data_IF_001657940270
#
_entry.id   IF_001657940270
#
_cell.length_a   1.000
_cell.length_b   1.000
_cell.length_c   1.000
_cell.angle_alpha   90.00
_cell.angle_beta   90.00
_cell.angle_gamma   90.00
#
_symmetry.space_group_name_H-M   'P 1'
#
loop_
_entity.id
_entity.type
_entity.pdbx_description
1 polymer ?
#
# COMPACT_ATOMS: atom_id res chain seq x y z
N UNK A 1 -30.87 -105.12 86.80
CA UNK A 1 -30.22 -105.09 84.93
C UNK A 1 -31.64 -105.09 84.08
N UNK A 2 -31.59 -104.19 83.43
CA UNK A 2 -32.90 -103.62 82.58
C UNK A 2 -33.09 -103.86 81.18
N UNK A 3 -34.16 -104.68 81.10
CA UNK A 3 -34.49 -105.43 79.31
C UNK A 3 -34.63 -104.14 78.79
N UNK A 4 -33.75 -104.71 77.55
CA UNK A 4 -34.03 -103.42 76.46
C UNK A 4 -34.98 -104.36 75.48
N UNK A 5 -36.35 -103.74 75.64
CA UNK A 5 -37.44 -104.43 74.56
C UNK A 5 -37.27 -103.49 73.37
N UNK A 6 -37.14 -104.11 72.20
CA UNK A 6 -37.10 -103.99 70.47
C UNK A 6 -38.13 -103.48 70.16
N UNK A 7 -38.21 -102.51 70.71
CA UNK A 7 -39.33 -101.54 70.12
C UNK A 7 -39.37 -101.04 68.55
N UNK A 8 -39.66 -101.62 67.72
CA UNK A 8 -39.68 -100.95 66.58
C UNK A 8 -40.53 -99.37 66.40
N UNK A 9 -39.73 -98.74 65.91
CA UNK A 9 -40.09 -97.23 65.84
C UNK A 9 -41.02 -97.39 64.59
N UNK A 10 -42.01 -96.77 65.57
CA UNK A 10 -43.93 -96.44 64.34
C UNK A 10 -43.28 -95.40 63.81
N UNK A 11 -42.45 -94.72 62.67
CA UNK A 11 -42.59 -93.91 62.27
C UNK A 11 -43.66 -94.43 60.82
N UNK A 12 -44.85 -93.61 61.04
CA UNK A 12 -45.69 -93.80 59.63
C UNK A 12 -45.37 -93.17 58.45
N UNK A 13 -44.74 -92.12 58.24
CA UNK A 13 -43.96 -91.70 57.29
C UNK A 13 -42.76 -92.14 56.72
N UNK A 14 -42.49 -93.40 55.37
CA UNK A 14 -41.84 -93.51 54.69
C UNK A 14 -41.00 -92.39 54.37
N UNK A 15 -39.98 -92.09 54.29
CA UNK A 15 -39.66 -90.33 53.19
C UNK A 15 -39.12 -91.56 52.54
N UNK A 16 -39.69 -92.12 51.45
CA UNK A 16 -39.64 -92.67 50.43
C UNK A 16 -40.34 -92.14 49.15
N UNK A 17 -39.92 -91.72 48.28
CA UNK A 17 -40.49 -91.01 47.03
C UNK A 17 -41.60 -90.30 46.96
N UNK A 18 -41.75 -89.46 46.93
CA UNK A 18 -43.37 -88.75 46.44
C UNK A 18 -44.11 -89.02 45.07
N UNK A 19 -44.94 -89.38 45.51
CA UNK A 19 -45.92 -89.89 44.42
C UNK A 19 -45.91 -88.80 43.21
N UNK A 20 -45.64 -88.88 41.99
CA UNK A 20 -45.44 -87.71 41.18
C UNK A 20 -47.18 -87.71 40.95
N UNK A 21 -47.61 -87.02 41.52
CA UNK A 21 -49.27 -86.38 40.90
C UNK A 21 -49.31 -85.30 39.86
N UNK A 22 -49.18 -85.66 38.47
CA UNK A 22 -49.12 -84.75 37.61
C UNK A 22 -50.69 -84.58 37.79
N UNK A 23 -51.13 -83.37 37.43
CA UNK A 23 -52.07 -82.47 37.56
C UNK A 23 -52.46 -82.69 36.40
N UNK A 24 -54.14 -82.89 35.75
CA UNK A 24 -54.51 -82.35 34.22
C UNK A 24 -54.28 -80.87 33.94
N UNK A 25 -53.86 -79.99 34.92
CA UNK A 25 -53.62 -78.62 34.61
C UNK A 25 -52.32 -78.29 34.03
N UNK A 26 -51.22 -79.01 34.73
CA UNK A 26 -50.00 -79.04 34.44
C UNK A 26 -49.96 -79.79 32.81
N UNK A 27 -50.52 -80.90 32.43
CA UNK A 27 -50.79 -81.63 31.23
C UNK A 27 -50.97 -80.42 30.21
N UNK A 28 -52.05 -79.64 30.28
CA UNK A 28 -53.26 -79.04 29.74
C UNK A 28 -52.51 -77.70 29.20
N UNK A 29 -51.76 -77.32 30.10
CA UNK A 29 -51.31 -75.73 29.83
C UNK A 29 -49.76 -75.76 30.25
N UNK A 30 -49.06 -76.37 29.29
CA UNK A 30 -47.54 -76.11 29.67
C UNK A 30 -47.14 -74.35 29.28
N UNK A 31 -46.24 -73.90 30.17
CA UNK A 31 -45.81 -72.83 29.94
C UNK A 31 -45.13 -72.35 28.86
N UNK A 32 -45.74 -71.62 28.61
CA UNK A 32 -45.29 -70.88 27.14
C UNK A 32 -44.28 -70.34 26.96
N UNK A 33 -43.19 -71.50 25.58
CA UNK A 33 -42.05 -71.62 25.60
C UNK A 33 -41.48 -70.11 25.10
N UNK A 34 -40.50 -69.73 25.11
CA UNK A 34 -39.70 -68.66 24.55
C UNK A 34 -40.40 -68.61 22.83
N UNK A 35 -41.25 -67.83 23.14
CA UNK A 35 -42.13 -67.49 21.48
C UNK A 35 -41.16 -66.42 20.69
N UNK A 36 -40.45 -66.69 19.92
CA UNK A 36 -39.82 -65.46 19.75
C UNK A 36 -40.77 -64.46 18.79
N UNK A 37 -40.80 -63.02 19.13
CA UNK A 37 -41.82 -62.22 18.53
C UNK A 37 -41.99 -61.83 17.02
N UNK A 38 -42.54 -61.35 16.04
CA UNK A 38 -42.94 -61.36 14.92
C UNK A 38 -42.27 -60.51 14.22
N UNK A 39 -41.52 -60.62 12.98
CA UNK A 39 -40.46 -59.56 12.70
C UNK A 39 -41.66 -57.95 12.87
N UNK A 40 -40.98 -56.93 12.70
CA UNK A 40 -41.74 -55.96 12.32
C UNK A 40 -41.44 -55.33 10.87
N UNK A 41 -42.79 -54.99 10.62
CA UNK A 41 -43.24 -54.32 9.22
C UNK A 41 -42.92 -53.41 9.12
N UNK A 42 -42.44 -52.37 9.80
CA UNK A 42 -42.01 -51.04 9.91
C UNK A 42 -41.06 -51.14 9.31
N UNK A 43 -40.98 -50.04 8.52
CA UNK A 43 -39.95 -49.09 7.71
C UNK A 43 -38.40 -49.12 8.50
N UNK A 44 -37.53 -49.24 7.77
CA UNK A 44 -36.40 -49.02 8.86
C UNK A 44 -35.92 -47.56 8.74
N UNK A 45 -35.90 -46.66 9.39
CA UNK A 45 -35.25 -45.53 9.34
C UNK A 45 -34.06 -45.30 9.53
N UNK A 46 -34.21 -45.84 8.13
CA UNK A 46 -32.76 -45.02 6.86
C UNK A 46 -33.14 -43.78 6.72
N UNK A 47 -32.51 -42.91 7.29
CA UNK A 47 -32.59 -41.32 6.78
C UNK A 47 -31.12 -41.03 5.69
N UNK A 48 -32.02 -41.78 4.24
CA UNK A 48 -30.82 -41.20 3.14
C UNK A 48 -30.41 -39.45 3.25
N UNK A 49 -29.07 -39.57 3.61
CA UNK A 49 -28.71 -38.00 3.53
C UNK A 49 -28.64 -37.35 1.95
N UNK A 50 -29.60 -36.02 2.19
CA UNK A 50 -29.65 -35.26 1.08
C UNK A 50 -28.38 -34.80 0.57
N UNK A 51 -27.77 -34.78 -0.69
CA UNK A 51 -26.50 -34.32 -0.94
C UNK A 51 -26.76 -33.15 -1.72
N UNK A 52 -28.19 -32.48 -1.76
CA UNK A 52 -27.89 -31.27 -2.58
C UNK A 52 -27.06 -29.90 -1.49
N UNK A 53 -26.55 -29.76 -2.97
CA UNK A 53 -25.93 -28.34 -2.75
C UNK A 53 -26.58 -26.98 -2.83
N UNK A 54 -26.58 -25.99 -1.71
CA UNK A 54 -27.16 -24.59 -1.55
C UNK A 54 -26.43 -24.05 -2.94
N UNK A 55 -27.37 -22.94 -3.79
CA UNK A 55 -26.68 -21.81 -4.74
C UNK A 55 -26.16 -20.74 -4.02
N UNK A 56 -24.86 -20.85 -4.77
CA UNK A 56 -24.13 -19.58 -4.04
C UNK A 56 -23.95 -18.46 -4.80
N UNK A 57 -24.93 -18.06 -5.43
CA UNK A 57 -25.38 -17.12 -6.24
C UNK A 57 -26.36 -16.40 -5.87
N UNK A 58 -25.77 -15.54 -5.24
CA UNK A 58 -26.51 -14.62 -4.55
C UNK A 58 -27.19 -12.82 -5.65
N UNK A 59 -28.25 -12.26 -5.00
CA UNK A 59 -28.77 -11.15 -5.78
C UNK A 59 -27.77 -10.50 -6.35
N UNK A 60 -26.81 -9.54 -4.82
CA UNK A 60 -25.77 -9.29 -5.43
C UNK A 60 -24.71 -9.50 -6.14
N UNK A 61 -24.26 -10.99 -6.17
CA UNK A 61 -23.40 -11.15 -7.61
C UNK A 61 -23.81 -11.20 -8.64
N UNK A 62 -25.71 -11.60 -9.09
CA UNK A 62 -26.19 -11.50 -10.37
C UNK A 62 -26.61 -10.07 -10.60
N UNK A 63 -26.65 -9.15 -9.67
CA UNK A 63 -27.48 -7.82 -10.15
C UNK A 63 -26.20 -7.08 -10.15
N UNK A 64 -25.26 -7.06 -9.67
CA UNK A 64 -23.97 -5.85 -9.53
C UNK A 64 -22.68 -6.31 -10.96
N UNK A 65 -22.66 -6.36 -11.77
CA UNK A 65 -22.26 -6.47 -13.04
C UNK A 65 -21.21 -5.59 -13.60
N UNK A 66 -20.17 -5.88 -13.28
CA UNK A 66 -19.35 -4.78 -14.42
C UNK A 66 -19.74 -4.14 -15.84
N UNK A 67 -20.29 -3.08 -15.69
CA UNK A 67 -21.17 -2.51 -17.09
C UNK A 67 -19.78 -2.09 -17.80
N UNK A 68 -19.81 -2.45 -19.26
CA UNK A 68 -19.39 -1.36 -20.14
C UNK A 68 -19.97 0.25 -20.26
N UNK A 69 -18.93 1.28 -19.91
CA UNK A 69 -19.39 2.31 -19.89
C UNK A 69 -19.00 2.79 -20.76
N UNK A 70 -19.00 3.44 -21.99
CA UNK A 70 -18.47 3.93 -23.06
C UNK A 70 -18.97 6.14 -22.99
N UNK A 71 -17.73 6.16 -22.43
CA UNK A 71 -17.63 7.68 -22.85
C UNK A 71 -17.64 7.97 -23.85
N UNK A 72 -19.21 9.02 -23.67
CA UNK A 72 -19.65 10.13 -24.73
C UNK A 72 -18.32 10.89 -25.42
N UNK A 73 -18.25 10.71 -27.04
CA UNK A 73 -17.90 11.18 -27.85
C UNK A 73 -17.92 12.94 -27.20
N UNK A 74 -16.91 13.88 -26.93
CA UNK A 74 -17.55 14.90 -26.80
C UNK A 74 -16.43 15.45 -27.89
N UNK A 75 -17.04 15.64 -29.18
CA UNK A 75 -16.50 16.64 -30.39
C UNK A 75 -16.33 18.09 -29.43
N UNK A 76 -14.94 18.35 -29.28
CA UNK A 76 -14.41 19.48 -29.20
C UNK A 76 -15.09 20.50 -29.65
N UNK A 77 -15.61 21.55 -29.62
CA UNK A 77 -16.12 22.33 -30.62
C UNK A 77 -14.95 23.15 -30.87
N UNK A 78 -14.68 23.00 -32.72
CA UNK A 78 -13.37 23.77 -32.86
C UNK A 78 -13.57 25.46 -32.96
N UNK A 79 -12.67 25.76 -32.73
CA UNK A 79 -12.72 27.08 -32.24
C UNK A 79 -12.45 27.95 -33.31
N UNK A 80 -13.73 29.19 -33.34
CA UNK A 80 -13.83 29.99 -34.59
C UNK A 80 -13.41 31.59 -34.22
N UNK A 81 -11.83 31.75 -34.18
CA UNK A 81 -11.93 33.22 -33.89
C UNK A 81 -13.05 34.38 -34.54
N UNK A 82 -13.16 35.04 -33.63
CA UNK A 82 -13.97 36.41 -33.98
C UNK A 82 -13.50 37.25 -34.93
N UNK A 83 -14.24 37.14 -36.47
CA UNK A 83 -13.72 38.06 -37.33
C UNK A 83 -14.27 39.83 -36.85
N UNK A 84 -12.63 40.15 -36.33
CA UNK A 84 -12.81 41.98 -36.25
C UNK A 84 -10.78 42.06 -36.67
N UNK A 85 -11.16 43.44 -36.90
CA UNK A 85 -9.82 44.29 -36.12
C UNK A 85 -10.14 44.81 -34.75
N UNK A 86 -8.43 44.09 -34.51
CA UNK A 86 -8.16 44.24 -33.21
C UNK A 86 -7.23 45.19 -32.87
N UNK A 87 -7.41 46.21 -32.19
CA UNK A 87 -6.04 47.14 -31.94
C UNK A 87 -5.13 46.88 -31.37
N UNK A 88 -4.22 46.18 -31.93
CA UNK A 88 -2.67 45.44 -31.25
C UNK A 88 -1.51 46.56 -30.87
N UNK A 89 -2.16 47.78 -30.66
CA UNK A 89 -1.35 48.93 -30.27
C UNK A 89 -1.00 48.83 -28.54
N UNK A 90 0.16 48.18 -28.27
CA UNK A 90 0.16 48.78 -26.84
C UNK A 90 0.50 50.17 -26.05
N UNK A 91 -0.15 50.54 -24.66
CA UNK A 91 0.52 51.56 -24.71
C UNK A 91 1.78 52.31 -24.13
N UNK A 92 2.86 51.21 -24.78
CA UNK A 92 4.07 51.12 -24.35
C UNK A 92 4.89 51.95 -26.19
N UNK A 93 4.10 50.70 -27.04
CA UNK A 93 4.24 51.76 -27.89
C UNK A 93 3.66 52.59 -28.27
N UNK A 94 2.83 53.56 -27.85
CA UNK A 94 2.50 54.86 -28.48
C UNK A 94 3.26 56.07 -27.57
N UNK A 95 3.88 55.29 -26.13
CA UNK A 95 4.23 56.30 -25.16
C UNK A 95 5.93 56.56 -25.41
N UNK A 96 6.50 54.92 -25.61
CA UNK A 96 8.05 55.03 -25.83
C UNK A 96 8.12 54.74 -26.93
N UNK A 97 8.35 55.68 -28.06
CA UNK A 97 8.93 56.22 -29.02
C UNK A 97 10.26 56.55 -28.82
N UNK A 98 11.38 55.73 -29.71
CA UNK A 98 12.62 56.50 -29.88
C UNK A 98 12.94 58.01 -30.39
N UNK A 99 13.61 58.49 -29.67
CA UNK A 99 13.72 59.85 -29.68
C UNK A 99 15.28 60.02 -30.23
N UNK A 100 15.46 60.86 -31.22
CA UNK A 100 16.52 61.36 -31.69
C UNK A 100 17.29 62.57 -30.67
N UNK A 101 18.50 61.94 -29.91
CA UNK A 101 19.50 63.19 -28.72
C UNK A 101 20.42 63.35 -29.84
N UNK A 102 20.67 64.79 -29.28
CA UNK A 102 21.66 65.59 -30.40
C UNK A 102 22.82 65.03 -29.65
N UNK A 103 23.80 65.28 -30.37
CA UNK A 103 25.42 64.81 -29.74
C UNK A 103 25.71 66.12 -28.88
N UNK A 104 26.07 65.56 -27.60
CA UNK A 104 26.79 66.22 -26.41
C UNK A 104 27.72 66.71 -26.68
N UNK A 105 28.00 68.44 -26.95
CA UNK A 105 29.19 68.93 -26.68
C UNK A 105 30.00 69.05 -25.44
N UNK A 106 30.91 68.14 -25.17
CA UNK A 106 31.40 68.48 -23.91
C UNK A 106 32.57 69.86 -23.74
N UNK A 107 32.03 70.56 -22.63
CA UNK A 107 32.95 71.71 -22.34
C UNK A 107 34.32 71.44 -21.47
N UNK A 108 35.33 71.10 -22.62
CA UNK A 108 36.38 70.75 -22.28
C UNK A 108 37.38 72.43 -21.52
N UNK A 109 37.51 71.97 -20.21
CA UNK A 109 38.64 73.51 -19.70
C UNK A 109 39.80 73.54 -20.67
N UNK A 110 40.07 74.89 -20.77
CA UNK A 110 41.26 75.34 -21.83
C UNK A 110 42.36 75.07 -20.73
N UNK A 111 43.36 74.44 -21.65
CA UNK A 111 44.83 73.84 -20.91
C UNK A 111 45.35 75.22 -20.77
N UNK A 112 45.24 75.20 -19.39
CA UNK A 112 46.54 77.08 -18.83
C UNK A 112 47.94 75.80 -18.76
N UNK A 113 48.85 75.71 -19.84
CA UNK A 113 50.62 75.43 -19.86
C UNK A 113 51.21 76.66 -18.78
N UNK A 114 51.03 76.63 -17.53
CA UNK A 114 52.22 76.99 -16.47
C UNK A 114 53.40 76.88 -16.56
N UNK A 115 54.02 77.31 -17.65
CA UNK A 115 55.72 76.81 -18.23
C UNK A 115 56.65 78.12 -17.25
N UNK A 116 56.97 77.47 -15.97
CA UNK A 116 58.24 78.10 -15.06
C UNK A 116 59.48 77.92 -15.28
N UNK A 117 59.57 78.96 -15.89
CA UNK A 117 61.48 78.76 -16.60
C UNK A 117 62.35 78.85 -15.79
N UNK A 118 62.20 77.77 -14.70
CA UNK A 118 63.48 77.48 -13.91
C UNK A 118 64.35 76.72 -14.41
N UNK A 119 65.15 77.05 -14.92
CA UNK A 119 66.61 75.99 -15.31
C UNK A 119 66.76 75.44 -14.27
N UNK A 120 67.19 73.47 -13.99
CA UNK A 120 67.60 73.22 -13.02
C UNK A 120 68.91 72.68 -13.44
N UNK A 121 70.05 73.33 -12.90
CA UNK A 121 71.04 73.17 -12.63
C UNK A 121 71.48 72.03 -12.15
N UNK A 122 71.99 70.65 -13.26
CA UNK A 122 72.09 69.53 -12.80
C UNK A 122 73.62 69.04 -12.96
N UNK A 123 74.60 69.47 -12.55
CA UNK A 123 76.05 69.39 -12.58
C UNK A 123 75.99 68.32 -11.40
N UNK A 124 76.37 66.77 -11.76
CA UNK A 124 76.56 65.84 -11.00
C UNK A 124 78.17 65.75 -10.86
N UNK A 125 77.89 65.45 -9.67
CA UNK A 125 79.19 65.08 -8.92
C UNK A 125 80.29 64.77 -9.03
N UNK A 126 80.35 63.43 -9.94
CA UNK A 126 81.49 62.88 -10.57
C UNK A 126 82.26 64.27 -11.66
N UNK A 127 82.20 64.81 -12.66
CA UNK A 127 82.05 65.69 -13.64
C UNK A 127 82.86 66.94 -13.11
N UNK A 128 82.22 67.07 -11.78
CA UNK A 128 83.24 68.26 -10.57
C UNK A 128 84.57 67.85 -10.21
N UNK A 129 85.02 66.87 -10.70
CA UNK A 129 86.51 65.87 -9.77
C UNK A 129 87.39 65.37 -10.52
N UNK A 130 87.11 65.82 -11.95
CA UNK A 130 87.87 65.01 -12.76
C UNK A 130 89.28 66.25 -13.18
N UNK A 131 89.59 66.98 -12.94
CA UNK A 131 90.35 68.03 -13.47
C UNK A 131 91.66 68.29 -13.03
N UNK A 132 92.23 67.33 -12.93
CA UNK A 132 93.79 67.36 -12.45
C UNK A 132 94.50 68.07 -13.46
N UNK A 133 95.07 69.29 -13.02
CA UNK A 133 95.90 70.50 -13.88
C UNK A 133 96.98 70.03 -15.09
N UNK A 134 96.41 69.99 -16.16
CA UNK A 134 97.39 69.90 -17.25
C UNK A 134 97.26 71.42 -18.09
N UNK A 135 97.90 72.00 -17.34
CA UNK A 135 98.57 73.44 -18.16
C UNK A 135 99.23 72.71 -19.75
N UNK A 136 98.95 73.15 -20.77
CA UNK A 136 99.61 73.55 -22.11
C UNK A 136 98.65 74.35 -22.55
N UNK A 137 98.29 75.45 -23.14
CA UNK A 137 99.33 76.53 -23.92
C UNK A 137 98.89 76.38 -25.47
N UNK A 138 98.36 77.20 -25.79
CA UNK A 138 98.59 78.25 -27.39
C UNK A 138 98.97 77.79 -28.32
N UNK A 139 98.71 77.60 -29.56
CA UNK A 139 98.30 78.86 -30.38
C UNK A 139 97.64 78.48 -32.00
N UNK A 140 97.48 79.93 -32.23
CA UNK A 140 96.44 79.90 -33.57
C UNK A 140 97.26 79.82 -34.79
N UNK A 141 97.01 79.32 -35.81
CA UNK A 141 96.48 80.25 -36.99
C UNK A 141 95.10 79.61 -37.60
#
# INVERSE_FOLDING_TARGET
IRHRCCHRTTRIYDTGAQPYHKTEYGEKYPGYGSVCPPESCRPSAQLRPDHGTMNSTSTFKSDYIPHEVKLPSRTQPEYRPKSGDIDLGTVYRRDYSPHKVGPVVLARPRESRHTTGARLDTIPTYRGNDTCHLHKESKPT
#
